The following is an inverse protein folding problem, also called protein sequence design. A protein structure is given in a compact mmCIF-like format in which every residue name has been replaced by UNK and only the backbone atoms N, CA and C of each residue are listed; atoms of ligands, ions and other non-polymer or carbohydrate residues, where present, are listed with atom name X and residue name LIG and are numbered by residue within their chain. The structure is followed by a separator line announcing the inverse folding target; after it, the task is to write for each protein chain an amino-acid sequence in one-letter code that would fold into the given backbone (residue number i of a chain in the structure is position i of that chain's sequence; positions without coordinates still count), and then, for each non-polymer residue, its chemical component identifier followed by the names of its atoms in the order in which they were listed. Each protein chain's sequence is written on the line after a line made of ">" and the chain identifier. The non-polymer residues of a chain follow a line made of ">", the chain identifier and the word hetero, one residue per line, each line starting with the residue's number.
data_IF_747862157987
#
_entry.id   IF_747862157987
#
_cell.length_a   1.000
_cell.length_b   1.000
_cell.length_c   1.000
_cell.angle_alpha   90.00
_cell.angle_beta   90.00
_cell.angle_gamma   90.00
#
_symmetry.space_group_name_H-M   'P 1'
#
loop_
_entity.id
_entity.type
_entity.pdbx_description
1 polymer ?
#
# COMPACT_ATOMS: atom_id res chain seq x y z
N UNK A 1 27.90 -20.57 54.07
CA UNK A 1 27.86 -19.01 54.34
C UNK A 1 27.29 -18.24 52.75
N UNK A 2 25.49 -19.18 52.42
CA UNK A 2 24.81 -18.02 51.49
C UNK A 2 23.99 -17.36 52.60
N UNK A 3 23.82 -17.37 54.00
CA UNK A 3 23.18 -16.77 54.83
C UNK A 3 23.46 -15.54 54.97
N UNK A 4 24.22 -14.56 54.36
CA UNK A 4 24.81 -13.21 54.55
C UNK A 4 24.09 -11.99 53.49
N UNK A 5 23.26 -12.29 53.12
CA UNK A 5 22.76 -12.11 51.41
C UNK A 5 21.62 -10.93 51.47
N UNK A 6 20.54 -12.03 52.56
CA UNK A 6 19.47 -11.34 52.68
C UNK A 6 19.26 -9.87 53.39
N UNK A 7 19.77 -9.48 53.90
CA UNK A 7 19.18 -7.97 55.18
C UNK A 7 19.80 -6.66 54.07
N UNK A 8 20.06 -6.68 52.82
CA UNK A 8 20.39 -5.41 52.32
C UNK A 8 19.26 -4.92 51.41
N UNK A 9 18.03 -5.05 51.36
CA UNK A 9 17.00 -4.24 50.35
C UNK A 9 17.38 -2.81 49.60
N UNK A 10 17.95 -3.05 48.24
CA UNK A 10 17.94 -1.42 47.52
C UNK A 10 16.72 -0.92 47.45
N UNK A 11 17.29 0.25 48.22
CA UNK A 11 15.84 1.04 48.14
C UNK A 11 15.89 2.07 46.74
N UNK A 12 15.09 1.62 46.11
CA UNK A 12 14.82 2.72 44.70
C UNK A 12 14.06 3.41 44.31
N UNK A 13 14.49 4.87 45.16
CA UNK A 13 13.85 6.46 44.91
C UNK A 13 13.35 6.34 43.21
N UNK A 14 12.08 6.12 42.87
CA UNK A 14 11.88 6.43 41.65
C UNK A 14 10.54 7.46 41.66
N UNK A 15 11.58 8.53 41.14
CA UNK A 15 10.87 10.17 41.03
C UNK A 15 9.71 9.89 40.46
N UNK A 16 8.66 10.22 40.40
CA UNK A 16 7.26 10.02 39.32
C UNK A 16 7.87 11.09 38.54
N UNK A 17 7.45 10.47 36.88
CA UNK A 17 8.07 11.18 35.41
C UNK A 17 6.61 12.80 35.44
N UNK A 18 7.22 13.75 35.63
CA UNK A 18 6.26 14.92 35.57
C UNK A 18 6.29 14.85 33.87
N UNK A 19 5.14 14.77 33.52
CA UNK A 19 5.17 15.18 31.88
C UNK A 19 4.40 16.38 32.26
N UNK A 20 5.49 17.72 31.88
CA UNK A 20 4.62 19.30 31.63
C UNK A 20 3.49 18.94 30.82
N UNK A 21 2.31 19.25 31.37
CA UNK A 21 1.63 19.33 29.85
C UNK A 21 1.70 20.47 28.84
N UNK A 22 2.68 21.30 29.35
CA UNK A 22 3.08 22.06 28.09
C UNK A 22 3.87 21.50 27.08
N UNK A 23 4.22 20.42 27.25
CA UNK A 23 5.19 20.21 26.50
C UNK A 23 4.23 18.81 25.47
N UNK A 24 2.86 18.35 25.85
CA UNK A 24 2.12 17.92 25.39
C UNK A 24 1.40 18.73 24.47
N UNK A 25 1.74 18.85 23.05
CA UNK A 25 0.82 19.67 22.31
C UNK A 25 -0.31 18.09 21.46
N UNK A 26 -1.61 17.91 22.10
CA UNK A 26 -2.15 17.04 21.46
C UNK A 26 -3.11 18.06 20.26
N UNK A 27 -2.70 17.59 19.25
CA UNK A 27 -3.24 18.57 18.30
C UNK A 27 -4.33 18.29 18.33
N UNK A 28 -5.72 19.01 18.23
CA UNK A 28 -6.97 19.08 18.71
C UNK A 28 -7.27 18.50 17.34
N UNK A 29 -7.87 17.03 17.60
CA UNK A 29 -8.64 16.47 16.50
C UNK A 29 -9.97 17.25 16.04
N UNK A 30 -9.27 17.85 15.09
CA UNK A 30 -10.59 18.63 14.35
C UNK A 30 -10.62 17.52 13.22
N UNK A 31 -12.13 16.76 13.14
CA UNK A 31 -12.36 16.08 11.75
C UNK A 31 -12.17 16.45 11.06
N UNK A 32 -10.88 16.74 10.39
CA UNK A 32 -10.39 17.48 8.75
C UNK A 32 -10.75 16.16 8.23
N UNK A 33 -11.32 15.59 7.81
CA UNK A 33 -11.94 14.46 6.92
C UNK A 33 -11.04 14.82 5.47
N UNK A 34 -9.97 13.89 5.10
CA UNK A 34 -9.21 13.85 3.93
C UNK A 34 -10.18 14.55 3.68
N UNK A 35 -9.90 15.82 2.59
CA UNK A 35 -10.87 16.15 1.68
C UNK A 35 -9.93 16.62 0.47
N UNK A 36 -9.63 15.50 -0.67
CA UNK A 36 -9.01 15.25 -1.73
C UNK A 36 -9.42 16.95 -2.93
N UNK A 37 -10.06 17.54 -2.81
CA UNK A 37 -10.58 18.66 -3.51
C UNK A 37 -9.79 20.15 -3.04
N UNK A 38 -9.06 20.06 -1.87
CA UNK A 38 -8.25 21.21 -1.40
C UNK A 38 -7.07 20.44 -1.41
N UNK A 39 -6.42 19.62 -1.55
CA UNK A 39 -5.08 19.26 -1.82
C UNK A 39 -4.37 20.64 -3.00
N UNK A 40 -3.78 21.27 -2.25
CA UNK A 40 -3.13 22.74 -3.08
C UNK A 40 -1.85 22.30 -3.94
N UNK A 41 -1.12 23.18 -3.84
CA UNK A 41 0.42 22.81 -4.45
C UNK A 41 0.68 21.55 -3.69
N UNK A 42 1.92 20.60 -4.11
CA UNK A 42 2.53 19.76 -3.40
C UNK A 42 3.66 20.47 -2.41
N UNK A 43 3.59 20.06 -1.14
CA UNK A 43 4.65 20.34 -0.24
C UNK A 43 6.16 20.71 -0.43
N UNK A 44 6.40 19.49 -1.35
CA UNK A 44 7.66 18.73 -1.67
C UNK A 44 7.74 17.72 -2.71
N UNK A 45 8.14 17.57 -3.91
CA UNK A 45 8.27 16.70 -4.82
C UNK A 45 9.93 15.68 -4.94
N UNK A 46 9.87 14.59 -5.11
CA UNK A 46 10.87 13.63 -5.55
C UNK A 46 10.86 13.86 -6.88
N UNK A 47 11.93 13.61 -7.60
CA UNK A 47 12.25 13.65 -9.06
C UNK A 47 12.34 12.06 -9.32
N UNK A 48 11.79 11.90 -10.43
CA UNK A 48 11.80 10.28 -10.97
C UNK A 48 12.44 10.07 -12.25
N UNK A 49 12.88 9.08 -12.62
CA UNK A 49 13.43 8.63 -13.73
C UNK A 49 12.30 8.10 -14.71
N UNK A 50 12.23 8.42 -16.28
CA UNK A 50 11.00 8.32 -16.97
C UNK A 50 10.89 6.72 -17.33
N UNK A 51 11.55 5.93 -16.56
CA UNK A 51 11.43 4.31 -16.43
C UNK A 51 11.05 4.07 -15.71
N UNK A 52 10.75 4.76 -14.54
CA UNK A 52 10.04 4.30 -13.13
C UNK A 52 8.68 3.72 -13.38
N UNK A 53 8.81 2.48 -12.76
CA UNK A 53 7.70 1.88 -13.28
C UNK A 53 6.25 2.64 -11.90
N UNK A 54 5.08 2.18 -12.00
CA UNK A 54 4.11 3.02 -11.02
C UNK A 54 4.31 2.44 -9.18
N UNK A 55 5.08 1.56 -9.13
CA UNK A 55 5.30 0.46 -8.10
C UNK A 55 6.10 1.71 -6.65
N UNK A 56 5.44 2.20 -5.54
CA UNK A 56 5.20 2.93 -4.52
C UNK A 56 5.09 1.85 -3.53
N UNK A 57 5.31 2.45 -2.27
CA UNK A 57 4.83 1.42 -1.36
C UNK A 57 5.31 2.54 -0.35
N UNK A 58 5.19 2.34 1.28
CA UNK A 58 5.23 3.40 2.55
C UNK A 58 4.96 2.98 3.98
N UNK A 59 5.15 2.70 4.63
CA UNK A 59 5.14 2.50 6.53
C UNK A 59 4.91 3.63 7.16
N UNK A 60 5.29 3.17 8.58
CA UNK A 60 4.75 4.63 8.95
C UNK A 60 6.06 6.00 9.21
N UNK A 61 7.52 5.24 8.35
CA UNK A 61 8.73 6.09 8.29
C UNK A 61 9.20 6.69 7.30
N UNK A 62 8.84 5.59 6.37
CA UNK A 62 9.64 5.01 5.23
C UNK A 62 8.57 5.43 3.95
N UNK A 63 9.02 6.04 3.00
CA UNK A 63 8.28 5.77 1.67
C UNK A 63 9.69 4.71 0.43
N UNK A 64 9.35 3.91 -0.06
CA UNK A 64 9.76 2.89 -1.00
C UNK A 64 9.43 3.43 -2.16
N UNK A 65 10.15 3.97 -3.13
CA UNK A 65 10.08 3.82 -4.58
C UNK A 65 10.71 3.36 -5.60
N UNK A 66 10.01 2.76 -6.31
CA UNK A 66 10.65 2.19 -7.71
C UNK A 66 11.26 3.49 -8.41
N UNK A 67 12.36 3.48 -8.61
CA UNK A 67 13.14 4.45 -9.34
C UNK A 67 14.33 3.45 -10.09
N UNK A 68 13.94 2.76 -11.09
CA UNK A 68 15.05 1.93 -12.21
C UNK A 68 15.92 2.77 -12.32
N UNK A 69 17.49 2.04 -12.29
CA UNK A 69 17.40 0.93 -11.64
C UNK A 69 17.40 0.64 -9.96
N UNK A 70 17.23 1.55 -9.81
CA UNK A 70 17.63 1.44 -7.99
C UNK A 70 16.04 1.16 -7.07
N UNK A 71 15.57 1.16 -6.18
CA UNK A 71 15.02 1.08 -5.35
C UNK A 71 15.61 2.42 -4.42
N UNK A 72 14.69 3.28 -4.34
CA UNK A 72 14.80 4.28 -3.41
C UNK A 72 13.99 4.58 -2.00
N UNK A 73 14.88 4.52 -0.78
CA UNK A 73 14.30 5.08 0.46
C UNK A 73 14.35 6.42 1.03
N UNK A 74 13.19 6.66 1.20
CA UNK A 74 12.98 8.42 1.75
C UNK A 74 12.47 8.07 3.08
N UNK A 75 13.02 9.03 3.86
CA UNK A 75 12.27 9.22 5.21
C UNK A 75 10.89 10.01 5.41
N UNK A 76 10.49 10.22 5.89
CA UNK A 76 9.35 11.26 6.69
C UNK A 76 9.52 12.67 6.18
N UNK A 77 10.75 12.97 6.27
CA UNK A 77 11.11 14.37 5.94
C UNK A 77 11.44 14.62 4.23
N UNK A 78 11.46 13.19 3.59
CA UNK A 78 11.81 13.08 2.12
C UNK A 78 12.92 13.28 1.66
N UNK A 79 13.82 12.93 2.45
CA UNK A 79 15.35 12.85 2.75
C UNK A 79 15.09 11.41 1.92
N UNK A 80 16.25 11.38 0.78
CA UNK A 80 16.88 10.03 0.58
C UNK A 80 17.96 9.29 1.16
N UNK A 81 17.50 8.36 2.13
CA UNK A 81 18.12 7.66 2.94
C UNK A 81 19.03 6.58 2.16
N UNK A 82 18.43 5.63 1.17
CA UNK A 82 19.53 5.03 0.62
C UNK A 82 19.00 4.62 -0.68
N UNK A 83 19.75 3.70 -1.46
CA UNK A 83 19.28 3.52 -2.93
C UNK A 83 19.92 1.40 -3.00
N UNK A 84 18.71 0.96 -3.72
CA UNK A 84 19.70 -0.42 -3.83
C UNK A 84 19.26 -0.86 -5.23
N UNK A 85 20.36 -1.13 -5.90
CA UNK A 85 20.16 -1.85 -7.01
C UNK A 85 19.39 -2.74 -7.52
N UNK A 86 18.24 -3.02 -8.02
CA UNK A 86 17.23 -3.84 -8.56
C UNK A 86 17.85 -4.24 -9.94
N UNK A 87 18.13 -5.74 -10.04
CA UNK A 87 18.61 -6.43 -10.99
C UNK A 87 17.27 -7.13 -11.60
N UNK A 88 16.30 -7.69 -10.72
CA UNK A 88 15.58 -8.02 -11.25
C UNK A 88 14.28 -7.71 -12.49
N UNK A 89 13.09 -8.06 -13.19
CA UNK A 89 11.91 -7.64 -13.60
C UNK A 89 11.51 -6.38 -12.82
N UNK A 90 10.87 -5.73 -13.65
CA UNK A 90 10.15 -4.94 -13.45
C UNK A 90 9.50 -5.46 -11.86
N UNK A 91 8.60 -4.39 -11.37
CA UNK A 91 7.85 -4.39 -9.87
C UNK A 91 6.85 -3.58 -10.03
N UNK A 92 5.87 -4.66 -10.33
CA UNK A 92 4.42 -4.34 -10.89
C UNK A 92 3.79 -4.01 -9.50
N UNK A 93 4.13 -4.42 -8.37
CA UNK A 93 3.42 -3.59 -7.38
C UNK A 93 4.38 -3.70 -5.78
N UNK A 94 4.44 -2.77 -4.80
CA UNK A 94 4.97 -3.44 -3.78
C UNK A 94 3.99 -3.37 -2.23
N UNK A 95 3.76 -3.59 -1.10
CA UNK A 95 3.31 -3.52 0.03
C UNK A 95 4.26 -3.72 1.46
N UNK A 96 4.01 -3.00 2.10
CA UNK A 96 4.54 -3.17 3.50
C UNK A 96 3.98 -4.04 4.81
N UNK A 97 5.07 -5.18 5.42
CA UNK A 97 4.36 -5.81 6.63
C UNK A 97 5.04 -5.32 7.63
N UNK A 98 4.01 -4.38 8.54
CA UNK A 98 4.29 -4.61 9.86
C UNK A 98 5.07 -5.95 10.85
N UNK A 99 4.41 -6.83 10.53
CA UNK A 99 4.28 -8.01 11.26
C UNK A 99 6.04 -8.49 11.17
N UNK A 100 6.58 -8.56 9.96
CA UNK A 100 7.34 -8.88 8.84
C UNK A 100 8.92 -7.76 8.97
N UNK A 101 8.61 -6.63 9.69
CA UNK A 101 9.04 -5.24 9.25
C UNK A 101 10.05 -5.34 8.48
N UNK A 102 9.32 -5.51 7.06
CA UNK A 102 9.85 -5.89 5.70
C UNK A 102 8.64 -5.08 4.66
N UNK A 103 9.55 -4.68 3.75
CA UNK A 103 8.39 -4.37 2.07
C UNK A 103 8.51 -5.97 1.50
N UNK A 104 7.67 -6.42 0.84
CA UNK A 104 7.36 -7.14 0.18
C UNK A 104 7.04 -6.86 -0.72
N UNK A 105 7.86 -7.33 -2.29
CA UNK A 105 8.26 -6.65 -3.66
C UNK A 105 7.56 -8.00 -4.65
N UNK A 106 6.81 -7.78 -5.29
CA UNK A 106 6.77 -9.07 -6.32
C UNK A 106 7.06 -8.39 -7.75
N UNK A 107 7.13 -9.41 -8.23
CA UNK A 107 7.79 -9.28 -9.73
C UNK A 107 6.80 -10.00 -10.95
N UNK A 108 7.14 -9.56 -12.27
CA UNK A 108 6.35 -10.71 -13.14
C UNK A 108 6.90 -11.84 -13.29
N UNK A 109 8.19 -12.51 -13.46
CA UNK A 109 8.51 -13.28 -13.60
C UNK A 109 9.33 -14.37 -12.04
N UNK A 110 10.47 -12.97 -11.81
CA UNK A 110 11.21 -13.71 -10.93
C UNK A 110 10.40 -14.06 -9.13
N UNK A 111 9.45 -13.95 -8.90
CA UNK A 111 8.41 -14.29 -7.63
C UNK A 111 8.83 -13.06 -6.82
N UNK A 112 8.89 -13.13 -5.59
CA UNK A 112 7.94 -12.49 -4.39
C UNK A 112 9.62 -12.25 -3.60
N UNK A 113 9.61 -10.89 -3.22
CA UNK A 113 11.24 -10.72 -2.77
C UNK A 113 10.26 -10.10 -1.10
N UNK A 114 10.93 -10.06 -0.04
CA UNK A 114 11.20 -9.50 1.07
C UNK A 114 12.54 -8.81 1.12
N UNK A 115 12.74 -7.74 1.47
CA UNK A 115 13.23 -6.68 1.50
C UNK A 115 13.10 -6.04 3.14
N UNK A 116 14.41 -6.17 3.49
CA UNK A 116 14.21 -5.36 5.24
C UNK A 116 13.59 -3.69 5.10
N UNK A 117 13.41 -3.48 5.85
CA UNK A 117 13.45 -1.69 6.13
C UNK A 117 14.57 -0.94 5.80
N UNK A 118 15.48 -1.17 6.31
CA UNK A 118 16.66 -0.10 5.51
C UNK A 118 17.25 -0.78 4.52
N UNK A 119 16.84 -1.73 3.31
CA UNK A 119 17.26 -1.96 2.28
C UNK A 119 18.76 -2.57 2.31
N UNK A 120 19.34 -3.29 3.48
CA UNK A 120 20.60 -4.18 3.78
C UNK A 120 20.34 -5.93 3.56
N UNK A 121 19.29 -6.63 3.00
CA UNK A 121 18.96 -7.47 3.04
C UNK A 121 17.56 -7.95 1.67
N UNK A 122 17.74 -8.30 0.97
CA UNK A 122 17.09 -8.88 0.13
C UNK A 122 16.62 -10.54 -0.18
N UNK A 123 15.78 -11.03 0.28
CA UNK A 123 15.29 -12.49 0.02
C UNK A 123 14.63 -12.60 -0.94
N UNK A 124 14.66 -13.62 -1.84
CA UNK A 124 13.73 -14.54 -2.27
C UNK A 124 12.80 -15.87 -1.78
N UNK A 125 11.62 -15.62 -1.43
CA UNK A 125 10.74 -16.25 -1.00
C UNK A 125 10.02 -17.47 -1.70
N UNK A 126 10.88 -18.54 -1.24
CA UNK A 126 10.81 -19.46 -2.19
C UNK A 126 9.85 -20.26 -2.21
N UNK A 127 8.98 -20.60 -1.22
CA UNK A 127 7.24 -21.53 -0.90
C UNK A 127 6.52 -20.76 -2.10
N UNK A 128 6.66 -19.29 -2.21
CA UNK A 128 5.59 -18.77 -3.33
C UNK A 128 5.69 -19.28 -4.40
N UNK A 129 5.32 -19.83 -5.65
CA UNK A 129 5.58 -20.39 -7.25
C UNK A 129 5.75 -18.95 -7.74
N UNK A 130 6.78 -19.31 -8.62
CA UNK A 130 6.49 -18.33 -9.80
C UNK A 130 5.41 -18.24 -10.37
N UNK A 131 4.78 -17.50 -10.72
CA UNK A 131 3.59 -16.52 -11.52
C UNK A 131 3.56 -15.15 -11.82
N UNK A 132 2.72 -14.80 -12.91
CA UNK A 132 2.56 -13.63 -13.53
C UNK A 132 1.85 -12.60 -12.28
N UNK A 133 2.40 -11.78 -10.88
CA UNK A 133 1.55 -11.86 -10.43
C UNK A 133 1.48 -10.05 -10.41
N UNK A 134 0.43 -9.27 -10.34
CA UNK A 134 0.15 -7.95 -10.59
C UNK A 134 0.22 -7.13 -9.20
N UNK A 135 -0.85 -7.65 -8.08
CA UNK A 135 -0.90 -6.67 -6.98
C UNK A 135 -0.42 -7.47 -5.71
N UNK A 136 -0.20 -6.87 -4.82
CA UNK A 136 0.31 -7.48 -2.93
C UNK A 136 -0.61 -6.51 -2.12
N UNK A 137 -1.08 -7.00 -1.20
CA UNK A 137 -1.48 -6.35 0.04
C UNK A 137 -1.46 -7.33 1.23
N UNK A 138 -0.99 -6.91 2.67
CA UNK A 138 -0.88 -7.76 3.66
C UNK A 138 -1.53 -7.05 4.68
N UNK A 139 -2.17 -8.75 5.37
CA UNK A 139 -2.75 -8.27 6.95
C UNK A 139 -1.36 -8.61 8.24
N UNK A 140 -1.50 -8.11 9.12
CA UNK A 140 -0.80 -8.74 10.34
C UNK A 140 -0.51 -10.01 10.19
N UNK A 141 -1.47 -10.89 9.70
CA UNK A 141 -1.18 -12.27 9.24
C UNK A 141 -0.87 -13.43 8.19
N UNK A 142 -1.69 -12.09 7.29
CA UNK A 142 -1.70 -13.07 5.73
C UNK A 142 -1.49 -11.82 4.60
N UNK A 143 -0.62 -13.08 3.63
CA UNK A 143 -0.65 -11.89 2.32
C UNK A 143 -1.28 -12.12 1.36
N UNK A 144 -1.68 -11.63 0.55
CA UNK A 144 -2.31 -11.69 -0.41
C UNK A 144 -1.67 -11.12 -1.54
N UNK A 145 -1.97 -12.11 -2.83
CA UNK A 145 -1.55 -11.93 -4.35
C UNK A 145 -2.53 -11.33 -5.29
N UNK A 146 -2.20 -10.97 -6.36
CA UNK A 146 -3.32 -11.14 -7.51
C UNK A 146 -2.54 -12.05 -8.38
N UNK A 147 -3.10 -12.47 -9.84
CA UNK A 147 -2.55 -12.77 -11.37
C UNK A 147 -2.92 -12.08 -11.86
N UNK A 148 -1.86 -11.63 -12.57
CA UNK A 148 -2.26 -10.70 -13.93
C UNK A 148 -2.86 -11.64 -15.40
N UNK A 149 -4.23 -11.90 -15.44
CA UNK A 149 -4.79 -12.61 -16.27
C UNK A 149 -5.94 -12.26 -15.79
N UNK A 150 -7.00 -12.47 -16.97
CA UNK A 150 -8.46 -12.35 -17.03
C UNK A 150 -8.69 -13.38 -15.78
N UNK A 151 -10.14 -13.05 -15.62
CA UNK A 151 -10.33 -14.07 -14.90
C UNK A 151 -9.32 -14.33 -13.24
N UNK A 152 -8.74 -12.63 -12.57
CA UNK A 152 -7.87 -13.03 -11.94
C UNK A 152 -7.37 -13.94 -10.77
N UNK A 153 -7.05 -14.50 -10.51
CA UNK A 153 -7.26 -15.16 -9.04
C UNK A 153 -6.55 -13.96 -8.16
N UNK A 154 -7.02 -14.48 -7.02
CA UNK A 154 -6.20 -14.23 -5.37
C UNK A 154 -5.71 -15.04 -4.60
N UNK A 155 -4.71 -15.15 -4.25
CA UNK A 155 -3.77 -16.16 -3.38
C UNK A 155 -3.81 -15.81 -1.84
N UNK A 156 -3.82 -16.46 -1.14
CA UNK A 156 -3.52 -15.81 0.58
C UNK A 156 -2.03 -17.26 0.64
N UNK A 157 -0.91 -16.43 1.72
CA UNK A 157 -0.26 -16.97 2.44
C UNK A 157 0.08 -16.66 3.56
N UNK A 158 0.16 -17.36 4.49
CA UNK A 158 0.30 -17.35 6.41
C UNK A 158 1.82 -16.53 6.29
N UNK A 159 2.03 -15.32 6.56
CA UNK A 159 3.28 -14.79 6.94
C UNK A 159 4.09 -15.09 7.98
N UNK A 160 3.69 -15.44 9.10
CA UNK A 160 4.08 -15.72 10.30
C UNK A 160 4.54 -17.47 9.92
N UNK A 161 3.92 -18.34 8.71
CA UNK A 161 4.33 -19.59 8.78
C UNK A 161 5.19 -20.07 7.29
N UNK A 162 6.41 -18.84 6.99
CA UNK A 162 7.20 -18.88 6.44
C UNK A 162 6.38 -18.69 4.64
N UNK A 163 5.24 -18.11 4.27
CA UNK A 163 4.41 -17.68 3.34
C UNK A 163 3.81 -19.15 2.73
N UNK A 164 3.59 -20.07 4.10
CA UNK A 164 2.89 -21.28 3.50
C UNK A 164 1.52 -21.05 3.12
N UNK A 165 0.99 -21.35 2.04
CA UNK A 165 -0.24 -21.21 1.43
C UNK A 165 -1.40 -21.70 2.37
N UNK A 166 -2.50 -20.84 2.24
CA UNK A 166 -3.45 -21.18 2.38
C UNK A 166 -4.65 -21.87 1.91
N UNK A 167 -5.01 -20.46 0.98
CA UNK A 167 -6.24 -20.78 0.00
C UNK A 167 -6.23 -19.63 -1.28
N UNK A 168 -6.66 -20.13 -2.19
CA UNK A 168 -7.20 -19.14 -3.08
C UNK A 168 -8.42 -19.04 -3.62
N UNK A 169 -8.91 -18.48 -3.84
CA UNK A 169 -10.51 -17.51 -4.52
C UNK A 169 -9.81 -17.43 -6.37
N UNK A 170 -10.52 -18.08 -7.12
CA UNK A 170 -10.56 -18.32 -8.03
C UNK A 170 -12.01 -17.86 -8.85
N UNK A 171 -11.37 -17.45 -10.24
CA UNK A 171 -12.60 -16.61 -11.12
C UNK A 171 -14.04 -17.95 -11.09
N UNK A 172 -14.94 -18.19 -10.69
CA UNK A 172 -15.91 -16.63 -10.79
C UNK A 172 -15.74 -16.15 -9.65
N UNK A 173 -15.17 -17.09 -8.84
CA UNK A 173 -15.41 -16.06 -6.95
C UNK A 173 -14.77 -14.87 -6.84
N UNK A 174 -13.40 -14.67 -7.62
CA UNK A 174 -12.32 -13.55 -7.10
C UNK A 174 -13.10 -12.46 -8.38
N UNK A 175 -12.81 -12.93 -9.50
CA UNK A 175 -13.91 -11.63 -10.64
C UNK A 175 -14.19 -12.81 -11.69
N UNK A 176 -14.87 -11.99 -12.46
CA UNK A 176 -15.98 -13.00 -13.62
C UNK A 176 -14.37 -13.02 -14.39
N UNK A 177 -14.71 -13.88 -15.37
CA UNK A 177 -13.24 -14.61 -16.48
C UNK A 177 -13.21 -13.37 -17.26
N UNK A 178 -13.80 -12.34 -18.04
CA UNK A 178 -13.80 -11.66 -18.58
C UNK A 178 -13.39 -10.00 -17.60
N UNK A 179 -13.26 -10.17 -16.30
CA UNK A 179 -12.34 -8.82 -15.58
C UNK A 179 -10.94 -9.57 -15.26
N UNK A 180 -10.30 -8.18 -15.08
CA UNK A 180 -8.98 -8.22 -14.28
C UNK A 180 -9.11 -7.49 -12.61
N UNK A 181 -8.41 -8.06 -12.05
CA UNK A 181 -8.52 -7.58 -10.89
C UNK A 181 -6.71 -6.71 -10.63
N UNK A 182 -6.85 -5.26 -11.36
CA UNK A 182 -5.69 -4.66 -11.27
C UNK A 182 -4.66 -3.88 -9.82
N UNK A 183 -5.43 -3.77 -9.20
CA UNK A 183 -5.03 -3.92 -7.79
C UNK A 183 -5.68 -4.36 -6.22
N UNK A 184 -5.50 -4.76 -5.33
CA UNK A 184 -5.63 -5.09 -4.01
C UNK A 184 -5.08 -4.25 -2.83
N UNK A 185 -5.91 -4.02 -1.80
CA UNK A 185 -5.51 -3.04 -0.70
C UNK A 185 -6.27 -3.76 0.18
N UNK A 186 -5.62 -4.36 1.21
CA UNK A 186 -6.22 -5.11 2.80
C UNK A 186 -6.08 -3.39 3.49
N UNK A 187 -7.54 -3.23 4.49
CA UNK A 187 -7.83 -2.77 5.30
C UNK A 187 -9.02 -3.28 6.31
N UNK A 188 -8.84 -3.40 7.64
CA UNK A 188 -9.36 -3.71 8.85
C UNK A 188 -10.88 -4.84 8.80
N UNK A 189 -9.77 -5.48 7.59
CA UNK A 189 -10.46 -7.30 7.68
C UNK A 189 -11.40 -6.91 6.60
N UNK A 190 -10.86 -6.09 5.71
CA UNK A 190 -11.56 -5.93 4.19
C UNK A 190 -10.43 -6.08 3.30
N UNK A 191 -10.80 -6.54 2.07
CA UNK A 191 -10.47 -6.17 0.41
C UNK A 191 -10.83 -5.44 -0.36
N UNK A 192 -10.35 -4.31 -0.48
CA UNK A 192 -10.87 -3.42 -1.61
C UNK A 192 -10.07 -3.94 -3.06
N UNK A 193 -11.08 -4.07 -3.78
CA UNK A 193 -10.48 -4.66 -5.03
C UNK A 193 -10.45 -3.89 -6.29
N UNK A 194 -9.64 -3.76 -7.01
CA UNK A 194 -9.91 -2.23 -8.16
C UNK A 194 -10.12 -3.31 -9.44
N UNK A 195 -11.20 -3.73 -9.69
CA UNK A 195 -11.72 -4.69 -10.82
C UNK A 195 -11.99 -3.66 -12.49
N UNK A 196 -11.29 -4.10 -13.22
CA UNK A 196 -11.81 -3.62 -14.72
C UNK A 196 -12.17 -4.65 -16.04
N UNK A 197 -13.37 -4.42 -16.02
CA UNK A 197 -13.88 -5.23 -17.56
C UNK A 197 -13.46 -4.93 -18.76
N UNK A 198 -12.59 -5.88 -19.16
CA UNK A 198 -11.93 -5.63 -20.25
C UNK A 198 -13.01 -5.83 -21.83
N UNK A 199 -13.72 -6.09 -21.85
CA UNK A 199 -15.45 -5.74 -23.12
C UNK A 199 -15.77 -4.72 -23.24
N UNK A 200 -16.13 -4.39 -21.86
CA UNK A 200 -16.84 -2.54 -22.20
C UNK A 200 -15.97 -1.71 -21.27
N UNK A 201 -15.03 -1.48 -21.00
CA UNK A 201 -14.12 -0.61 -20.46
C UNK A 201 -14.65 -0.01 -19.16
N UNK A 202 -15.72 -0.32 -17.91
CA UNK A 202 -16.18 -0.36 -16.78
C UNK A 202 -15.22 -0.53 -15.98
N UNK A 203 -14.91 -0.14 -15.33
CA UNK A 203 -14.08 -0.36 -14.12
C UNK A 203 -14.84 0.06 -12.57
N UNK A 204 -14.94 -0.75 -11.67
CA UNK A 204 -15.42 -0.68 -10.56
C UNK A 204 -14.03 -0.87 -9.13
N UNK A 205 -14.27 -0.45 -8.16
CA UNK A 205 -14.13 -1.09 -6.81
C UNK A 205 -15.34 -1.49 -6.19
N UNK A 206 -14.69 -2.72 -5.51
CA UNK A 206 -14.94 -3.69 -4.86
C UNK A 206 -14.71 -4.21 -3.27
N UNK A 207 -15.58 -4.11 -2.35
CA UNK A 207 -14.92 -4.06 -0.74
C UNK A 207 -15.45 -5.47 -0.70
N UNK A 208 -14.92 -6.33 -0.07
CA UNK A 208 -15.13 -7.62 0.68
C UNK A 208 -14.66 -8.12 1.80
N UNK A 209 -15.24 -9.05 2.38
CA UNK A 209 -14.67 -9.41 3.70
C UNK A 209 -13.56 -10.22 3.42
N UNK A 210 -12.28 -9.77 4.13
CA UNK A 210 -11.00 -10.65 4.04
C UNK A 210 -11.18 -12.03 4.61
N UNK A 211 -12.32 -12.45 5.57
CA UNK A 211 -12.15 -13.48 6.39
C UNK A 211 -13.43 -14.50 5.01
N UNK A 212 -14.36 -13.91 4.96
CA UNK A 212 -15.48 -15.02 3.85
C UNK A 212 -15.59 -14.73 2.36
N UNK A 213 -15.07 -13.61 1.84
CA UNK A 213 -14.85 -13.16 0.64
C UNK A 213 -16.32 -12.68 0.28
N UNK A 214 -17.19 -12.04 0.98
CA UNK A 214 -18.31 -11.77 0.93
C UNK A 214 -18.08 -10.33 0.63
N UNK A 215 -19.17 -10.25 -0.79
CA UNK A 215 -19.47 -8.27 -1.09
C UNK A 215 -19.86 -7.31 -0.13
N UNK A 216 -19.11 -6.52 0.41
CA UNK A 216 -19.61 -5.77 1.13
C UNK A 216 -20.44 -4.25 0.36
N UNK A 217 -19.62 -4.04 -0.52
CA UNK A 217 -20.52 -3.13 -1.69
C UNK A 217 -19.50 -2.98 -2.34
N UNK A 218 -20.40 -2.21 -3.76
CA UNK A 218 -19.24 -2.15 -5.23
C UNK A 218 -19.50 -1.05 -5.76
N UNK A 219 -18.76 -0.11 -6.32
CA UNK A 219 -18.99 1.54 -6.63
C UNK A 219 -18.34 1.13 -8.23
N UNK A 220 -18.85 1.94 -9.38
CA UNK A 220 -19.02 1.61 -10.64
C UNK A 220 -18.15 3.31 -10.83
N UNK A 221 -17.31 3.84 -11.81
CA UNK A 221 -17.15 4.55 -12.13
C UNK A 221 -16.66 4.42 -14.07
N UNK A 222 -17.06 5.78 -14.93
CA UNK A 222 -16.39 5.24 -15.86
C UNK A 222 -14.78 5.89 -16.26
N UNK A 223 -14.71 4.97 -17.25
CA UNK A 223 -12.95 5.03 -17.76
C UNK A 223 -12.54 5.13 -18.99
N UNK A 224 -11.90 6.19 -19.88
CA UNK A 224 -11.83 6.15 -21.44
C UNK A 224 -10.88 4.74 -21.32
N UNK A 225 -11.17 4.44 -22.59
CA UNK A 225 -10.03 3.40 -22.93
C UNK A 225 -8.95 3.58 -22.89
N UNK A 226 -7.79 3.24 -22.12
CA UNK A 226 -6.55 3.27 -22.22
C UNK A 226 -5.73 2.21 -22.34
N UNK A 227 -4.34 2.36 -22.74
CA UNK A 227 -3.55 1.05 -23.27
C UNK A 227 -2.81 0.67 -22.19
N UNK A 228 -3.00 1.24 -20.79
CA UNK A 228 -2.48 1.25 -19.44
C UNK A 228 -3.36 1.06 -18.40
N UNK A 229 -4.37 -0.36 -18.38
CA UNK A 229 -5.38 -1.17 -17.91
C UNK A 229 -4.76 -1.23 -16.35
N UNK A 230 -3.83 -1.74 -16.06
CA UNK A 230 -3.15 -2.24 -14.58
C UNK A 230 -2.33 -0.63 -13.81
N UNK A 231 -2.66 0.35 -14.65
CA UNK A 231 -1.95 1.27 -13.33
C UNK A 231 -3.60 1.98 -13.07
N UNK A 232 -4.65 1.53 -13.05
CA UNK A 232 -5.57 1.48 -11.97
C UNK A 232 -5.28 1.14 -10.57
N UNK A 233 -5.35 2.04 -9.27
CA UNK A 233 -4.86 1.75 -8.05
C UNK A 233 -5.69 2.01 -7.22
N UNK A 234 -5.98 1.51 -6.01
CA UNK A 234 -6.98 2.01 -4.97
C UNK A 234 -5.59 1.94 -3.60
N UNK A 235 -5.77 3.17 -2.60
CA UNK A 235 -5.18 3.21 -1.33
C UNK A 235 -6.21 3.56 -0.18
N UNK A 236 -5.49 2.69 0.71
CA UNK A 236 -5.83 3.39 2.30
C UNK A 236 -5.91 4.67 2.79
N UNK A 237 -7.18 4.85 3.06
CA UNK A 237 -7.17 6.39 3.61
C UNK A 237 -7.41 6.32 5.21
N UNK A 238 -6.99 7.44 5.62
CA UNK A 238 -8.46 7.46 7.31
C UNK A 238 -9.15 6.64 7.31
N UNK A 239 -9.86 6.60 8.40
CA UNK A 239 -11.03 6.39 8.80
C UNK A 239 -11.97 5.41 7.73
N UNK A 240 -11.19 4.13 7.32
CA UNK A 240 -11.08 2.98 6.37
C UNK A 240 -12.31 3.67 4.76
N UNK A 241 -11.52 4.89 5.27
CA UNK A 241 -12.08 5.41 3.15
C UNK A 241 -10.80 4.95 2.29
N UNK A 242 -11.24 4.93 1.22
CA UNK A 242 -10.12 4.53 -0.09
C UNK A 242 -9.43 5.91 -0.84
N UNK A 243 -9.08 5.98 -1.55
CA UNK A 243 -8.28 6.22 -2.65
C UNK A 243 -8.28 5.77 -4.21
N UNK A 244 -8.91 5.99 -5.18
CA UNK A 244 -8.97 5.56 -5.93
C UNK A 244 -7.82 6.38 -7.16
N UNK A 245 -7.48 5.77 -7.98
CA UNK A 245 -6.59 6.45 -8.82
C UNK A 245 -6.79 5.72 -10.39
N UNK A 246 -7.99 6.87 -10.88
CA UNK A 246 -8.39 6.61 -12.69
C UNK A 246 -7.30 6.96 -13.56
N UNK A 247 -6.55 6.32 -13.77
CA UNK A 247 -5.15 7.00 -14.87
C UNK A 247 -5.61 7.28 -16.01
N UNK A 248 -6.36 6.55 -16.61
CA UNK A 248 -7.00 6.60 -18.01
C UNK A 248 -7.85 8.00 -17.94
N UNK A 249 -8.02 8.37 -16.73
CA UNK A 249 -8.95 9.79 -16.89
C UNK A 249 -7.85 10.90 -16.22
N UNK A 250 -6.84 10.55 -15.70
CA UNK A 250 -6.46 11.60 -14.62
C UNK A 250 -7.23 11.94 -13.65
N UNK A 251 -7.68 11.01 -13.11
CA UNK A 251 -9.03 11.26 -11.82
C UNK A 251 -8.22 10.58 -10.69
N UNK A 252 -8.56 11.35 -9.40
CA UNK A 252 -8.72 10.77 -8.21
C UNK A 252 -9.97 10.65 -7.27
N UNK A 253 -10.34 9.94 -7.11
CA UNK A 253 -11.74 9.44 -6.42
C UNK A 253 -11.84 9.14 -5.56
N UNK A 254 -12.30 9.70 -4.27
CA UNK A 254 -11.92 9.44 -2.99
C UNK A 254 -13.57 8.95 -2.23
N UNK A 255 -13.56 7.71 -2.47
CA UNK A 255 -14.48 6.95 -1.71
C UNK A 255 -14.81 6.63 -0.55
N UNK A 256 -15.86 6.79 0.44
CA UNK A 256 -16.40 6.82 1.55
C UNK A 256 -16.17 5.11 2.04
N UNK A 257 -16.20 5.14 3.54
CA UNK A 257 -16.06 3.74 3.86
C UNK A 257 -17.04 2.41 3.52
N UNK A 258 -18.55 3.37 3.24
CA UNK A 258 -19.72 2.46 2.68
C UNK A 258 -19.60 2.72 1.20
N UNK A 259 -19.26 2.89 0.58
CA UNK A 259 -18.33 3.40 -0.91
C UNK A 259 -19.55 4.33 -1.54
N UNK A 260 -19.49 5.00 -1.33
CA UNK A 260 -20.20 6.31 -1.74
C UNK A 260 -18.84 6.79 -2.20
N UNK A 261 -19.01 7.61 -3.42
CA UNK A 261 -17.80 8.53 -3.62
C UNK A 261 -18.30 10.30 -3.78
N UNK A 262 -17.13 10.61 -2.52
CA UNK A 262 -17.28 11.74 -2.13
C UNK A 262 -16.70 12.67 -2.68
N UNK A 263 -15.59 12.78 -3.21
CA UNK A 263 -15.02 13.27 -4.10
C UNK A 263 -14.60 13.22 -5.17
N UNK A 264 -14.20 13.70 -6.12
CA UNK A 264 -13.90 13.66 -7.83
C UNK A 264 -12.73 14.71 -8.01
N UNK A 265 -11.70 14.26 -8.50
CA UNK A 265 -10.84 15.49 -8.73
C UNK A 265 -9.57 15.41 -9.78
N UNK A 266 -9.86 16.12 -10.52
CA UNK A 266 -8.69 15.79 -11.42
C UNK A 266 -7.45 15.87 -11.23
N UNK A 267 -6.49 15.55 -11.74
CA UNK A 267 -4.65 15.64 -11.14
C UNK A 267 -4.34 15.66 -12.41
N UNK A 268 -3.70 16.67 -12.95
CA UNK A 268 -2.35 16.92 -14.13
C UNK A 268 -0.94 16.99 -13.49
N UNK A 269 0.04 16.03 -13.80
CA UNK A 269 -0.48 14.92 -14.62
C UNK A 269 -0.67 13.66 -14.63
N UNK A 270 -0.87 12.94 -15.04
CA UNK A 270 -1.42 11.42 -14.89
C UNK A 270 -0.85 10.58 -13.98
N UNK A 271 -1.65 10.20 -12.77
CA UNK A 271 -1.20 9.30 -11.42
C UNK A 271 -0.86 8.06 -11.74
N UNK A 272 0.13 7.58 -11.37
CA UNK A 272 0.38 6.19 -11.50
C UNK A 272 0.50 5.61 -10.53
N UNK A 273 0.91 5.93 -9.27
CA UNK A 273 0.03 5.22 -7.60
C UNK A 273 0.19 6.60 -6.83
N UNK A 274 -0.39 6.25 -5.77
CA UNK A 274 -0.79 6.85 -3.99
C UNK A 274 -0.12 6.16 -3.40
N UNK A 275 0.22 6.60 -1.89
CA UNK A 275 0.47 6.24 -1.11
C UNK A 275 0.25 6.99 0.10
N UNK A 276 -0.03 6.58 1.62
CA UNK A 276 0.11 7.44 2.38
C UNK A 276 1.11 7.08 3.45
N UNK A 277 2.23 8.24 3.54
CA UNK A 277 3.24 8.14 3.99
C UNK A 277 3.02 8.65 5.61
N UNK A 278 3.11 7.69 7.00
CA UNK A 278 2.56 7.96 8.03
C UNK A 278 0.86 8.45 8.18
N UNK A 279 0.41 8.82 8.65
CA UNK A 279 -0.80 9.58 9.05
C UNK A 279 -0.87 10.89 8.11
N UNK A 280 -0.08 11.53 7.89
CA UNK A 280 -0.09 13.03 7.27
C UNK A 280 0.19 13.62 6.27
N UNK A 281 0.94 12.45 5.31
CA UNK A 281 1.20 12.65 4.01
C UNK A 281 0.71 11.81 2.63
N UNK A 282 -0.13 12.69 1.80
CA UNK A 282 -0.50 11.18 0.45
C UNK A 282 1.12 11.99 -0.40
N UNK A 283 1.54 10.75 -0.85
CA UNK A 283 2.70 10.74 -1.74
C UNK A 283 1.55 10.08 -3.16
N UNK A 284 1.78 10.98 -4.33
CA UNK A 284 1.34 10.87 -5.61
C UNK A 284 2.06 10.83 -6.71
N UNK A 285 2.47 9.35 -7.05
CA UNK A 285 3.61 8.94 -7.96
C UNK A 285 2.98 9.75 -9.49
N UNK A 286 3.56 10.30 -10.38
CA UNK A 286 3.67 10.73 -11.61
C UNK A 286 4.51 9.81 -12.29
N UNK A 287 4.20 10.34 -14.19
CA UNK A 287 5.88 10.07 -14.83
C UNK A 287 6.69 10.41 -14.20
N UNK A 288 6.81 11.44 -13.54
CA UNK A 288 8.06 12.21 -13.59
C UNK A 288 8.72 12.51 -11.95
N UNK A 289 7.51 12.42 -10.88
CA UNK A 289 7.58 12.76 -9.94
C UNK A 289 6.77 12.23 -8.99
N UNK A 290 7.45 11.96 -7.32
CA UNK A 290 6.43 11.90 -6.57
C UNK A 290 5.67 13.21 -5.82
N UNK A 291 4.78 13.59 -6.03
CA UNK A 291 4.39 15.01 -5.67
C UNK A 291 3.87 14.58 -3.94
N UNK A 292 4.03 15.00 -3.34
CA UNK A 292 3.68 14.90 -2.09
C UNK A 292 3.23 16.27 -1.26
N UNK A 293 1.97 15.50 -0.16
CA UNK A 293 0.95 16.78 0.10
C UNK A 293 0.70 16.61 1.45
N UNK A 294 0.76 17.51 2.08
CA UNK A 294 0.82 17.52 3.35
C UNK A 294 -1.30 16.96 3.77
N UNK A 295 -1.75 16.45 4.76
CA UNK A 295 -3.26 16.10 5.04
C UNK A 295 -3.19 16.43 6.03
#
# INVERSE_FOLDING_TARGET
>A
DVDQFEENGIVVDVDPLIINQNLVYIEQWTSNELDISTLSSPYRTIACSKDSWPAMTSNNHFLLIDQYPNLCLYDKQLTLLKEYPWEYDPIPDMCWSSTLNSFIIITGKNGVFLMNENLTSLECIQPIEKKQWLSCTCSDSTLFLTTNESGSNIFQFNLLSAFHFMKQWKSPQSCNYDKLINNIAYNNETLALMIENRTNDKKRIELRSSATFDPLWSTTFNATYGFAPWKNRVCVLKHNEWLVINHNNSHLLHVSKDGHIKTKRSYEPTVNNAVLLGTNILAIKTADNVNCYRI
#
